data_IF_881614720875
#
_entry.id   IF_881614720875
#
_cell.length_a   1.000
_cell.length_b   1.000
_cell.length_c   1.000
_cell.angle_alpha   90.00
_cell.angle_beta   90.00
_cell.angle_gamma   90.00
#
_symmetry.space_group_name_H-M   'P 1'
#
loop_
_entity.id
_entity.type
_entity.pdbx_description
1 polymer ?
#
# COMPACT_ATOMS: atom_id res chain seq x y z
N UNK A 1 50.08 11.46 41.27
CA UNK A 1 49.34 11.33 40.17
C UNK A 1 49.94 12.10 39.07
N UNK A 2 51.13 12.06 38.23
CA UNK A 2 51.47 13.47 37.37
C UNK A 2 50.54 14.21 36.35
N UNK A 3 50.59 15.08 36.36
CA UNK A 3 50.36 15.93 35.45
C UNK A 3 49.75 15.86 33.89
N UNK A 4 50.47 14.99 33.60
CA UNK A 4 51.07 13.76 32.34
C UNK A 4 50.00 12.84 32.34
N UNK A 5 49.27 12.26 33.53
CA UNK A 5 48.78 10.97 33.35
C UNK A 5 46.97 11.91 33.72
N UNK A 6 46.59 13.11 34.28
CA UNK A 6 45.63 13.74 33.47
C UNK A 6 45.26 14.39 32.34
N UNK A 7 46.10 14.77 31.60
CA UNK A 7 46.56 15.59 30.56
C UNK A 7 45.67 14.43 29.66
N UNK A 8 46.20 13.16 29.41
CA UNK A 8 46.64 11.94 28.72
C UNK A 8 44.77 11.28 28.83
N UNK A 9 44.54 11.57 29.80
CA UNK A 9 42.89 10.95 29.87
C UNK A 9 41.70 11.84 29.48
N UNK A 10 41.99 13.34 29.58
CA UNK A 10 41.29 14.24 28.92
C UNK A 10 41.05 13.94 27.51
N UNK A 11 42.18 13.77 26.44
CA UNK A 11 42.26 13.48 25.35
C UNK A 11 41.48 12.52 24.91
N UNK A 12 41.74 11.43 25.51
CA UNK A 12 40.99 10.07 24.77
C UNK A 12 39.83 10.23 25.04
N UNK A 13 38.94 10.87 26.44
CA UNK A 13 37.73 11.19 26.47
C UNK A 13 37.22 12.19 25.64
N UNK A 14 37.32 13.23 24.95
CA UNK A 14 37.35 13.91 24.14
C UNK A 14 37.49 12.95 22.63
N UNK A 15 38.96 11.81 22.53
CA UNK A 15 38.38 11.73 21.04
C UNK A 15 36.95 10.62 21.22
N UNK A 16 36.86 10.00 22.17
CA UNK A 16 35.83 9.29 22.45
C UNK A 16 34.07 9.95 22.08
N UNK A 17 34.03 11.16 22.44
CA UNK A 17 32.90 11.75 22.05
C UNK A 17 32.60 12.44 21.23
N UNK A 18 33.86 12.90 20.57
CA UNK A 18 33.56 12.83 18.69
C UNK A 18 33.90 11.49 17.48
N UNK A 19 33.92 10.41 17.90
CA UNK A 19 33.50 9.30 17.48
C UNK A 19 32.06 8.66 17.42
N UNK A 20 31.73 9.00 18.61
CA UNK A 20 29.85 8.73 18.95
C UNK A 20 28.90 9.59 18.33
N UNK A 21 29.52 10.96 17.83
CA UNK A 21 28.74 11.96 17.48
C UNK A 21 28.72 11.37 15.36
N UNK A 22 29.36 10.30 14.56
CA UNK A 22 29.42 9.81 13.60
C UNK A 22 29.12 8.72 12.86
N UNK A 23 28.16 8.20 14.16
CA UNK A 23 27.30 7.17 13.53
C UNK A 23 25.88 7.66 13.80
N UNK A 24 25.55 8.51 12.62
CA UNK A 24 24.31 9.03 12.33
C UNK A 24 23.27 7.26 11.70
N UNK A 25 22.22 7.02 12.40
CA UNK A 25 22.08 5.71 11.97
C UNK A 25 21.60 6.48 10.55
N UNK A 26 21.98 5.97 9.12
CA UNK A 26 21.66 6.29 8.41
C UNK A 26 20.40 5.08 8.04
N UNK A 27 19.35 6.12 7.96
CA UNK A 27 17.88 6.05 7.41
C UNK A 27 17.71 4.96 6.77
N UNK A 28 17.54 3.68 6.68
CA UNK A 28 17.52 2.44 5.34
C UNK A 28 16.63 3.88 4.52
N UNK A 29 17.36 3.93 3.14
CA UNK A 29 15.92 4.24 2.08
C UNK A 29 14.97 3.00 1.73
N UNK A 30 14.12 3.63 1.36
CA UNK A 30 12.65 3.12 0.97
C UNK A 30 13.16 2.56 -0.54
N UNK A 31 12.91 1.30 -0.87
CA UNK A 31 13.54 0.61 -1.97
C UNK A 31 12.09 0.94 -3.14
N UNK A 32 11.11 1.12 -2.60
CA UNK A 32 10.59 1.29 -3.25
C UNK A 32 10.12 2.29 -4.22
N UNK A 33 9.89 1.60 -5.52
CA UNK A 33 9.76 2.64 -6.81
C UNK A 33 9.07 3.98 -6.17
N UNK A 34 9.44 5.54 -6.16
CA UNK A 34 8.24 6.56 -6.05
C UNK A 34 7.86 6.56 -7.50
N UNK A 35 6.78 6.69 -7.06
CA UNK A 35 5.47 6.88 -8.26
C UNK A 35 5.05 8.37 -8.56
N UNK A 36 5.87 9.71 -9.01
CA UNK A 36 5.58 11.10 -9.18
C UNK A 36 3.92 11.19 -9.96
N UNK A 37 3.56 11.63 -8.77
CA UNK A 37 1.58 12.65 -9.87
C UNK A 37 1.51 13.60 -9.31
N UNK A 38 0.93 14.07 -9.66
CA UNK A 38 0.16 15.34 -9.37
C UNK A 38 -0.02 15.71 -8.12
N UNK A 39 -0.36 16.80 -7.05
CA UNK A 39 -0.82 16.66 -5.70
C UNK A 39 -2.33 16.35 -5.81
N UNK A 40 -3.08 16.68 -6.69
CA UNK A 40 -4.31 16.53 -6.73
C UNK A 40 -4.64 14.87 -7.07
N UNK A 41 -4.21 14.32 -8.02
CA UNK A 41 -3.81 13.37 -8.12
C UNK A 41 -3.42 12.36 -6.66
N UNK A 42 -2.50 12.47 -5.88
CA UNK A 42 -2.03 11.47 -5.06
C UNK A 42 -3.12 11.76 -4.06
N UNK A 43 -3.98 13.14 -3.64
CA UNK A 43 -4.85 12.61 -2.83
C UNK A 43 -6.11 11.96 -3.29
N UNK A 44 -6.41 12.02 -4.39
CA UNK A 44 -7.17 11.18 -4.69
C UNK A 44 -7.33 9.49 -4.74
N UNK A 45 -5.78 9.58 -5.36
CA UNK A 45 -5.41 7.86 -4.51
C UNK A 45 -5.17 7.55 -2.80
N UNK A 46 -4.77 8.52 -1.99
CA UNK A 46 -4.84 8.32 -0.79
C UNK A 46 -6.30 7.65 -0.37
N UNK A 47 -7.38 9.00 -0.65
CA UNK A 47 -8.25 8.83 -0.89
C UNK A 47 -8.93 7.49 -1.11
N UNK A 48 -9.05 6.28 -1.97
CA UNK A 48 -9.30 5.85 -2.86
C UNK A 48 -7.97 4.39 -1.98
N UNK A 49 -7.48 4.37 -1.94
CA UNK A 49 -7.09 3.51 -1.20
C UNK A 49 -7.54 3.17 0.52
N UNK A 50 -7.84 4.11 1.79
CA UNK A 50 -8.26 4.23 2.45
C UNK A 50 -9.94 3.35 2.46
N UNK A 51 -10.79 3.81 1.20
CA UNK A 51 -11.79 3.45 0.78
C UNK A 51 -11.82 1.83 0.35
N UNK A 52 -10.66 1.45 -0.31
CA UNK A 52 -10.45 0.05 -0.55
C UNK A 52 -9.94 -0.50 1.01
N UNK A 53 -9.46 0.01 1.29
CA UNK A 53 -9.43 -0.59 2.70
C UNK A 53 -10.60 -0.79 3.69
N UNK A 54 -11.39 0.15 4.05
CA UNK A 54 -12.62 -0.60 4.06
C UNK A 54 -13.40 -1.30 3.66
N UNK A 55 -13.32 -1.29 2.12
CA UNK A 55 -14.00 -2.25 1.51
C UNK A 55 -13.86 -3.44 1.65
N UNK A 56 -12.17 -4.05 1.92
CA UNK A 56 -11.45 -5.57 2.42
C UNK A 56 -12.14 -5.99 3.36
N UNK A 57 -11.92 -4.61 4.65
CA UNK A 57 -12.54 -5.42 6.00
C UNK A 57 -14.33 -5.69 6.00
N UNK A 58 -15.01 -4.50 5.33
CA UNK A 58 -16.23 -5.40 5.16
C UNK A 58 -16.37 -6.34 4.29
N UNK A 59 -15.73 -7.17 3.39
CA UNK A 59 -15.70 -7.65 2.69
C UNK A 59 -15.55 -9.50 3.65
N UNK A 60 -14.63 -9.43 4.55
CA UNK A 60 -13.89 -10.14 5.51
C UNK A 60 -15.17 -10.35 6.50
N UNK A 61 -15.95 -9.29 6.75
CA UNK A 61 -16.88 -9.31 8.09
C UNK A 61 -18.29 -9.98 7.58
N UNK A 62 -18.47 -9.51 6.26
CA UNK A 62 -19.38 -10.86 5.37
C UNK A 62 -19.22 -11.98 5.80
N UNK A 63 -17.92 -12.17 4.45
CA UNK A 63 -17.19 -13.69 5.00
C UNK A 63 -17.52 -14.28 6.18
N UNK A 64 -17.01 -13.85 7.32
CA UNK A 64 -17.25 -13.80 8.85
C UNK A 64 -18.32 -14.83 9.28
N UNK A 65 -19.80 -13.57 8.43
CA UNK A 65 -21.14 -13.77 8.84
C UNK A 65 -21.88 -14.89 8.03
N UNK A 66 -21.17 -15.20 6.87
CA UNK A 66 -21.57 -16.40 6.35
C UNK A 66 -22.25 -15.68 5.26
N UNK A 67 -22.35 -14.21 4.71
CA UNK A 67 -23.12 -13.63 3.82
C UNK A 67 -22.02 -13.32 2.50
N UNK A 68 -21.94 -14.49 1.82
CA UNK A 68 -20.69 -14.99 0.88
C UNK A 68 -21.44 -14.29 -0.23
N UNK A 69 -22.60 -14.13 -0.34
CA UNK A 69 -22.73 -13.79 -1.84
C UNK A 69 -22.78 -11.72 -2.07
N UNK A 70 -23.56 -11.73 -0.64
CA UNK A 70 -23.05 -9.44 -0.36
C UNK A 70 -21.43 -9.48 -0.47
N UNK A 71 -20.45 -10.56 0.39
CA UNK A 71 -18.99 -10.06 -0.11
C UNK A 71 -19.09 -10.17 -1.31
N UNK A 72 -19.44 -10.80 -2.57
CA UNK A 72 -19.15 -10.72 -3.66
C UNK A 72 -19.96 -9.31 -4.43
N UNK A 73 -21.28 -8.88 -4.06
CA UNK A 73 -21.49 -8.06 -4.89
C UNK A 73 -20.36 -6.80 -4.17
N UNK A 74 -20.45 -6.42 -3.26
CA UNK A 74 -19.27 -4.97 -2.18
C UNK A 74 -18.01 -5.62 -3.35
N UNK A 75 -17.49 -6.68 -3.57
CA UNK A 75 -16.33 -6.92 -4.16
C UNK A 75 -16.40 -6.10 -5.55
N UNK A 76 -17.03 -6.69 -5.97
CA UNK A 76 -17.69 -6.14 -7.57
C UNK A 76 -17.87 -4.99 -7.56
N UNK A 77 -18.68 -4.08 -6.76
CA UNK A 77 -19.05 -2.85 -6.83
C UNK A 77 -18.15 -1.86 -6.49
N UNK A 78 -17.32 -2.20 -5.24
CA UNK A 78 -16.41 -1.03 -4.83
C UNK A 78 -14.38 -1.42 -5.45
N UNK A 79 -14.67 -2.48 -5.86
CA UNK A 79 -12.90 -3.14 -6.10
C UNK A 79 -13.41 -3.23 -7.76
N UNK A 80 -14.16 -3.92 -8.34
CA UNK A 80 -13.84 -4.84 -8.97
C UNK A 80 -14.24 -3.92 -10.74
N UNK A 81 -14.31 -4.71 -11.75
CA UNK A 81 -14.69 -4.21 -13.44
C UNK A 81 -15.72 -2.75 -12.67
N UNK A 82 -16.67 -2.84 -12.57
CA UNK A 82 -17.99 -1.85 -11.81
C UNK A 82 -17.46 -0.89 -11.67
N UNK A 83 -16.28 -0.71 -10.74
CA UNK A 83 -15.34 0.69 -10.32
C UNK A 83 -14.59 1.37 -11.14
N UNK A 84 -14.17 0.65 -12.16
CA UNK A 84 -13.03 1.01 -12.99
C UNK A 84 -13.74 2.43 -13.79
N UNK A 85 -12.53 3.57 -13.59
CA UNK A 85 -12.95 4.90 -14.29
C UNK A 85 -14.13 5.54 -13.45
N UNK A 86 -14.14 5.58 -12.29
CA UNK A 86 -14.53 7.06 -11.42
C UNK A 86 -14.20 7.97 -11.20
N UNK A 87 -12.90 7.92 -11.76
CA UNK A 87 -12.03 8.90 -11.79
C UNK A 87 -12.30 9.97 -13.34
N UNK A 88 -13.12 9.10 -14.25
CA UNK A 88 -12.58 9.45 -15.83
C UNK A 88 -13.71 10.97 -15.72
N UNK A 89 -14.39 11.59 -15.29
CA UNK A 89 -15.14 12.75 -15.24
C UNK A 89 -14.21 13.63 -14.44
N UNK A 90 -13.02 13.80 -13.88
CA UNK A 90 -12.17 14.67 -12.95
C UNK A 90 -11.47 15.38 -14.18
N UNK A 91 -10.92 16.49 -13.85
CA UNK A 91 -10.04 17.01 -13.92
C UNK A 91 -8.47 16.29 -14.22
N UNK A 92 -7.40 16.14 -15.51
CA UNK A 92 -6.30 15.12 -15.19
C UNK A 92 -5.98 15.09 -14.12
N UNK A 93 -5.48 16.20 -13.84
CA UNK A 93 -4.49 16.86 -12.82
C UNK A 93 -4.92 15.81 -11.11
N UNK A 94 -6.40 15.54 -11.23
CA UNK A 94 -6.72 14.68 -9.93
C UNK A 94 -6.98 13.17 -10.55
N UNK A 95 -6.32 12.79 -11.84
CA UNK A 95 -6.62 11.26 -12.31
C UNK A 95 -5.47 10.55 -11.79
N UNK A 96 -5.62 9.75 -11.14
CA UNK A 96 -4.18 9.02 -11.03
C UNK A 96 -3.65 8.10 -12.11
N UNK A 97 -4.47 7.46 -12.70
CA UNK A 97 -4.13 6.31 -13.31
C UNK A 97 -3.47 6.41 -14.54
N UNK A 98 -3.78 7.57 -15.11
CA UNK A 98 -3.34 8.19 -16.27
C UNK A 98 -1.84 8.79 -15.87
N UNK A 99 -1.80 9.10 -14.57
CA UNK A 99 -0.19 9.16 -14.41
C UNK A 99 0.82 8.79 -13.23
N UNK A 100 0.28 7.52 -13.44
CA UNK A 100 1.17 6.15 -13.03
C UNK A 100 1.95 5.27 -14.05
N UNK A 101 2.95 4.95 -13.31
CA UNK A 101 3.97 4.53 -13.88
C UNK A 101 3.09 2.99 -14.76
N UNK A 102 3.45 2.82 -16.03
CA UNK A 102 2.87 1.53 -16.45
C UNK A 102 2.32 0.58 -16.05
N UNK A 103 3.38 -0.31 -15.44
CA UNK A 103 3.55 -1.64 -14.08
C UNK A 103 2.48 -1.42 -13.29
N UNK A 104 2.36 0.28 -12.61
CA UNK A 104 1.78 0.37 -10.73
C UNK A 104 0.47 0.58 -11.67
N UNK A 105 -0.06 1.16 -12.73
CA UNK A 105 -0.89 1.29 -13.75
C UNK A 105 -1.85 -0.24 -13.61
N UNK A 106 -0.80 -1.17 -14.20
CA UNK A 106 -1.60 -2.55 -14.57
C UNK A 106 -1.86 -3.29 -13.93
N UNK A 107 -1.19 -3.37 -12.48
CA UNK A 107 -1.51 -3.67 -11.13
C UNK A 107 -2.71 -3.32 -10.98
N UNK A 108 -2.98 -1.70 -11.03
CA UNK A 108 -4.54 -1.38 -10.56
C UNK A 108 -5.59 -1.74 -11.05
N UNK A 109 -5.29 -2.27 -12.79
CA UNK A 109 -6.37 -2.80 -13.76
C UNK A 109 -5.97 -4.06 -12.91
N UNK A 110 -5.03 -4.80 -12.41
CA UNK A 110 -5.10 -6.37 -12.23
C UNK A 110 -6.24 -6.50 -10.89
N UNK A 111 -5.70 -5.23 -10.29
CA UNK A 111 -6.84 -5.51 -9.10
C UNK A 111 -8.13 -5.45 -9.69
N UNK A 112 -9.23 -4.71 -10.13
CA UNK A 112 -10.00 -4.65 -10.63
C UNK A 112 -10.21 -6.32 -11.16
N UNK A 113 -9.18 -7.16 -11.78
CA UNK A 113 -10.00 -8.52 -12.21
C UNK A 113 -10.29 -9.00 -11.36
N UNK A 114 -9.20 -9.10 -10.52
CA UNK A 114 -9.27 -9.98 -9.79
C UNK A 114 -10.28 -10.10 -8.35
N UNK A 115 -10.83 -8.75 -7.95
CA UNK A 115 -12.43 -8.51 -7.66
C UNK A 115 -13.36 -8.91 -8.28
N UNK A 116 -13.82 -8.40 -9.28
CA UNK A 116 -14.67 -9.43 -10.04
C UNK A 116 -14.37 -10.89 -10.37
N UNK A 117 -13.14 -11.51 -10.39
CA UNK A 117 -13.18 -13.15 -10.15
C UNK A 117 -13.57 -13.55 -9.06
N UNK A 118 -13.20 -12.65 -7.90
CA UNK A 118 -13.78 -13.18 -6.45
C UNK A 118 -15.15 -12.95 -6.39
N UNK A 119 -15.91 -11.76 -6.40
CA UNK A 119 -16.97 -11.84 -6.91
C UNK A 119 -17.79 -12.52 -7.43
N UNK A 120 -17.35 -13.62 -8.64
CA UNK A 120 -17.77 -14.33 -9.44
C UNK A 120 -17.72 -15.78 -8.59
N UNK A 121 -17.05 -15.91 -7.78
CA UNK A 121 -16.45 -17.49 -7.14
C UNK A 121 -17.77 -17.27 -6.28
N UNK A 122 -17.73 -15.73 -5.28
CA UNK A 122 -18.50 -15.69 -4.14
C UNK A 122 -20.38 -15.74 -4.64
N UNK A 123 -20.62 -15.32 -5.37
CA UNK A 123 -21.94 -15.73 -6.02
C UNK A 123 -22.96 -17.14 -6.36
N UNK A 124 -21.45 -18.17 -6.09
CA UNK A 124 -22.00 -19.39 -5.70
C UNK A 124 -22.15 -19.65 -4.22
N UNK A 125 -21.91 -18.79 -2.70
CA UNK A 125 -22.50 -18.77 -1.99
C UNK A 125 -21.65 -19.70 -0.81
N UNK A 126 -20.46 -20.36 -1.66
CA UNK A 126 -19.82 -21.67 -1.35
C UNK A 126 -18.56 -20.71 -0.38
N UNK A 127 -18.56 -20.55 1.10
CA UNK A 127 -17.84 -19.79 1.68
C UNK A 127 -16.56 -20.11 1.68
N UNK A 128 -15.94 -21.43 1.55
CA UNK A 128 -14.31 -21.93 1.32
C UNK A 128 -13.98 -21.38 -0.01
N UNK A 129 -14.56 -21.64 -0.66
CA UNK A 129 -14.64 -20.97 -2.26
C UNK A 129 -14.03 -20.03 -2.03
N UNK A 130 -14.49 -18.95 -1.63
CA UNK A 130 -14.69 -17.42 -1.68
C UNK A 130 -13.52 -17.06 -0.66
N UNK A 131 -13.30 -17.66 0.16
CA UNK A 131 -12.01 -17.78 1.53
C UNK A 131 -10.77 -18.31 0.39
N UNK A 132 -11.05 -19.09 -0.03
CA UNK A 132 -9.39 -19.23 -1.30
C UNK A 132 -9.00 -18.64 -2.01
N UNK A 133 -10.47 -17.74 -2.70
CA UNK A 133 -10.31 -16.37 -3.64
C UNK A 133 -9.01 -15.12 -2.72
N UNK A 134 -9.31 -14.92 -1.65
CA UNK A 134 -8.76 -13.92 -1.02
C UNK A 134 -6.90 -13.65 -1.04
N UNK A 135 -6.41 -14.78 -0.68
CA UNK A 135 -5.17 -14.69 -1.11
C UNK A 135 -4.90 -13.97 -2.48
N UNK A 136 -5.42 -14.49 -3.61
CA UNK A 136 -5.59 -13.61 -4.74
C UNK A 136 -5.93 -12.45 -5.04
N UNK A 137 -7.12 -11.90 -3.62
CA UNK A 137 -7.38 -10.19 -4.10
C UNK A 137 -6.87 -9.18 -3.32
N UNK A 138 -6.19 -9.99 -2.26
CA UNK A 138 -5.08 -9.11 -1.50
C UNK A 138 -3.79 -9.26 -1.89
N UNK A 139 -3.41 -10.31 -2.83
CA UNK A 139 -1.70 -10.14 -3.25
C UNK A 139 -1.57 -9.04 -3.88
N UNK A 140 -2.77 -8.58 -5.10
CA UNK A 140 -2.34 -7.29 -5.96
C UNK A 140 -2.59 -6.41 -5.48
N UNK A 141 -2.42 -6.05 -4.22
CA UNK A 141 -2.34 -4.68 -2.92
C UNK A 141 -1.06 -5.13 -2.30
N UNK A 142 -0.73 -6.28 -2.27
CA UNK A 142 0.41 -6.38 -1.64
C UNK A 142 1.60 -5.99 -2.26
N UNK A 143 1.78 -6.60 -3.62
CA UNK A 143 2.71 -6.72 -5.20
C UNK A 143 3.09 -4.98 -5.16
N UNK A 144 1.53 -4.69 -5.24
CA UNK A 144 1.85 -2.67 -5.60
C UNK A 144 2.36 -2.24 -4.60
N UNK A 145 1.89 -2.16 -3.12
CA UNK A 145 2.28 -1.78 -2.46
C UNK A 145 4.00 -2.00 -1.68
N UNK A 146 4.45 -2.97 -2.23
CA UNK A 146 5.89 -3.77 -1.69
C UNK A 146 6.71 -3.18 -3.22
N UNK A 147 6.06 -2.56 -4.09
CA UNK A 147 6.83 -2.17 -5.14
C UNK A 147 7.14 -0.45 -5.12
N UNK A 148 5.73 0.18 -5.30
CA UNK A 148 5.31 1.98 -5.38
C UNK A 148 5.10 2.23 -3.81
N UNK A 149 5.83 3.83 -3.89
CA UNK A 149 5.23 4.76 -3.13
C UNK A 149 4.78 5.89 -3.52
N UNK A 150 4.11 6.96 -2.75
CA UNK A 150 3.79 7.94 -3.24
C UNK A 150 4.40 8.61 -1.90
N UNK A 151 4.60 10.37 -2.64
CA UNK A 151 5.12 11.10 -1.12
C UNK A 151 3.94 11.49 -0.45
#
# INVERSE_FOLDING_TARGET
>A
MSLQQILNSRSWVLFALTAALLTAPALAEDPRQLATLEPAAQETLRTEMRGQLITLNRIITLLVANQVQEAGEMAEKELGRSAMGKHARQPFEARPGPQMPREMHQLGITGHLTATDFARVAASGDREKALAELPKLIGVCVACHSSYRIR
#
